data_IF_655818194442
#
_entry.id   IF_655818194442
#
_cell.length_a   1.000
_cell.length_b   1.000
_cell.length_c   1.000
_cell.angle_alpha   90.00
_cell.angle_beta   90.00
_cell.angle_gamma   90.00
#
_symmetry.space_group_name_H-M   'P 1'
#
loop_
_entity.id
_entity.type
_entity.pdbx_description
1 polymer ?
#
# COMPACT_ATOMS: atom_id res chain seq x y z
N UNK A 1 7.23 45.18 33.84
CA UNK A 1 7.81 44.58 32.38
C UNK A 1 7.96 43.50 32.02
N UNK A 2 8.90 42.67 32.98
CA UNK A 2 9.40 41.32 33.13
C UNK A 2 8.83 39.93 33.01
N UNK A 3 7.78 40.05 33.78
CA UNK A 3 6.61 38.93 33.84
C UNK A 3 5.67 39.18 32.87
N UNK A 4 5.16 39.78 32.39
CA UNK A 4 4.31 39.98 31.30
C UNK A 4 5.41 39.54 29.76
N UNK A 5 6.33 39.20 29.50
CA UNK A 5 6.91 39.16 28.60
C UNK A 5 7.22 38.09 28.87
N UNK A 6 7.44 36.86 30.11
CA UNK A 6 7.90 35.87 30.22
C UNK A 6 6.19 34.73 30.12
N UNK A 7 5.19 35.63 30.69
CA UNK A 7 3.93 34.92 30.06
C UNK A 7 3.68 34.95 29.05
N UNK A 8 3.75 35.59 27.99
CA UNK A 8 3.71 35.73 27.00
C UNK A 8 4.64 35.19 25.42
N UNK A 9 5.51 34.59 26.02
CA UNK A 9 6.74 33.24 25.63
C UNK A 9 6.09 32.32 25.94
N UNK A 10 5.83 31.89 26.58
CA UNK A 10 4.94 30.61 27.25
C UNK A 10 3.51 30.32 27.13
N UNK A 11 2.80 31.17 26.63
CA UNK A 11 1.62 31.17 25.53
C UNK A 11 2.01 30.84 24.13
N UNK A 12 2.83 31.83 23.76
CA UNK A 12 3.43 31.27 21.97
C UNK A 12 4.40 30.43 21.95
N UNK A 13 4.84 29.60 23.03
CA UNK A 13 5.50 28.16 22.84
C UNK A 13 4.28 27.45 22.66
N UNK A 14 3.43 27.25 23.95
CA UNK A 14 1.71 26.42 24.04
C UNK A 14 1.16 26.07 22.49
N UNK A 15 1.04 27.29 22.46
CA UNK A 15 0.20 27.62 20.91
C UNK A 15 1.05 27.16 19.38
N UNK A 16 2.62 27.26 19.40
CA UNK A 16 3.72 26.77 18.60
C UNK A 16 3.57 24.90 18.56
N UNK A 17 3.25 24.79 19.76
CA UNK A 17 3.50 22.99 20.14
C UNK A 17 1.91 22.06 19.36
N UNK A 18 0.89 23.16 20.05
CA UNK A 18 -0.79 23.12 19.17
C UNK A 18 -0.88 22.72 17.72
N UNK A 19 0.04 23.85 17.50
CA UNK A 19 -0.50 23.88 15.96
C UNK A 19 0.78 22.87 15.08
N UNK A 20 1.61 22.45 15.71
CA UNK A 20 2.77 21.53 15.45
C UNK A 20 2.12 20.29 15.62
N UNK A 21 1.35 19.95 16.72
CA UNK A 21 0.89 18.35 16.92
C UNK A 21 -0.17 18.43 15.75
N UNK A 22 -1.19 19.35 15.59
CA UNK A 22 -2.10 19.25 14.65
C UNK A 22 -1.96 19.17 13.45
N UNK A 23 -0.80 19.69 12.92
CA UNK A 23 -0.50 19.27 11.69
C UNK A 23 0.09 18.06 11.42
N UNK A 24 0.86 17.60 12.46
CA UNK A 24 1.56 16.15 12.48
C UNK A 24 0.77 15.01 11.96
N UNK A 25 -0.90 15.41 13.25
CA UNK A 25 -1.95 14.53 13.28
C UNK A 25 -2.75 14.65 11.03
N UNK A 26 -2.80 16.05 11.12
CA UNK A 26 -3.31 15.81 9.81
C UNK A 26 -2.53 15.31 8.42
N UNK A 27 -1.51 15.62 8.07
CA UNK A 27 -0.39 14.62 7.23
C UNK A 27 -0.38 13.36 7.67
N UNK A 28 -0.58 12.49 8.85
CA UNK A 28 -0.76 11.48 9.41
C UNK A 28 -2.01 10.84 8.19
N UNK A 29 -3.17 11.43 8.34
CA UNK A 29 -4.62 10.81 8.38
C UNK A 29 -4.71 10.99 7.17
N UNK A 30 -3.99 11.83 6.43
CA UNK A 30 -3.79 12.13 5.27
C UNK A 30 -2.73 11.17 4.17
N UNK A 31 -2.15 10.75 4.70
CA UNK A 31 -1.57 9.64 4.29
C UNK A 31 -1.57 8.38 4.38
N UNK A 32 -2.58 8.45 5.58
CA UNK A 32 -3.00 6.87 6.11
C UNK A 32 -4.37 6.49 4.93
N UNK A 33 -5.07 7.94 4.26
CA UNK A 33 -6.14 8.09 3.47
C UNK A 33 -5.64 7.43 2.38
N UNK A 34 -4.71 8.10 1.59
CA UNK A 34 -4.06 7.56 0.33
C UNK A 34 -3.45 6.36 0.37
N UNK A 35 -2.68 5.66 1.59
CA UNK A 35 -2.77 4.39 2.02
C UNK A 35 -3.44 3.24 1.71
N UNK A 36 -4.99 3.88 2.26
CA UNK A 36 -6.29 3.44 2.10
C UNK A 36 -6.72 3.23 0.56
N UNK A 37 -6.37 4.29 0.16
CA UNK A 37 -6.97 4.74 -1.89
C UNK A 37 -6.23 3.37 -2.23
N UNK A 38 -5.41 3.64 -1.90
CA UNK A 38 -4.30 2.64 -3.11
C UNK A 38 -4.10 1.03 -3.02
N UNK A 39 -4.67 0.38 -1.17
CA UNK A 39 -4.94 -0.66 -0.99
C UNK A 39 -6.19 -1.12 -2.02
N UNK A 40 -7.12 -0.59 -1.81
CA UNK A 40 -8.59 -0.43 -2.48
C UNK A 40 -8.32 -0.33 -3.92
N UNK A 41 -7.19 0.32 -5.15
CA UNK A 41 -7.18 0.19 -5.99
C UNK A 41 -6.32 -0.93 -6.28
N UNK A 42 -5.58 -1.46 -5.56
CA UNK A 42 -4.40 -3.05 -5.80
C UNK A 42 -5.66 -3.85 -5.62
N UNK A 43 -6.95 -4.28 -5.04
CA UNK A 43 -7.86 -4.85 -4.55
C UNK A 43 -9.06 -5.09 -5.70
N UNK A 44 -9.26 -3.79 -6.39
CA UNK A 44 -9.92 -3.38 -7.96
C UNK A 44 -9.51 -4.27 -8.82
N UNK A 45 -7.48 -3.79 -8.64
CA UNK A 45 -6.91 -3.95 -10.02
C UNK A 45 -6.69 -6.23 -9.71
N UNK A 46 -6.49 -6.22 -8.46
CA UNK A 46 -6.42 -7.89 -8.67
C UNK A 46 -8.03 -8.47 -9.17
N UNK A 47 -8.96 -7.95 -8.93
CA UNK A 47 -10.23 -8.95 -9.24
C UNK A 47 -10.73 -8.54 -10.87
N UNK A 48 -9.75 -7.56 -11.03
CA UNK A 48 -9.75 -7.54 -13.14
C UNK A 48 -9.08 -8.47 -13.41
N UNK A 49 -7.65 -8.56 -12.81
CA UNK A 49 -6.84 -9.88 -13.42
C UNK A 49 -7.33 -10.69 -13.55
N UNK A 50 -8.34 -11.57 -12.48
CA UNK A 50 -9.12 -12.67 -12.35
C UNK A 50 -9.96 -12.79 -12.98
N UNK A 51 -10.77 -11.52 -13.43
CA UNK A 51 -11.92 -11.67 -14.58
C UNK A 51 -11.16 -11.87 -16.12
N UNK A 52 -10.64 -11.10 -16.03
CA UNK A 52 -9.38 -10.89 -17.43
C UNK A 52 -8.78 -11.86 -17.80
N UNK A 53 -8.68 -12.80 -16.87
CA UNK A 53 -7.84 -14.28 -17.07
C UNK A 53 -8.76 -15.53 -16.77
N UNK A 54 -10.49 -14.82 -16.47
CA UNK A 54 -11.17 -16.10 -16.89
C UNK A 54 -12.05 -16.16 -18.27
N UNK A 55 -11.68 -14.39 -18.58
CA UNK A 55 -11.93 -14.27 -20.08
C UNK A 55 -11.76 -14.81 -20.96
N UNK A 56 -10.14 -14.66 -21.05
CA UNK A 56 -9.07 -15.27 -21.97
C UNK A 56 -9.13 -16.60 -21.93
N UNK A 57 -9.50 -17.62 -20.62
CA UNK A 57 -9.08 -18.79 -20.59
C UNK A 57 -10.33 -19.44 -21.55
N UNK A 58 -11.70 -18.67 -21.53
CA UNK A 58 -12.98 -19.22 -22.03
C UNK A 58 -12.73 -19.05 -23.06
N UNK A 59 -11.90 -17.94 -24.08
CA UNK A 59 -11.82 -17.39 -25.16
C UNK A 59 -10.85 -18.79 -25.79
N UNK A 60 -9.76 -19.23 -25.06
CA UNK A 60 -9.16 -20.02 -25.88
C UNK A 60 -9.27 -21.64 -25.25
N UNK A 61 -11.15 -21.87 -24.67
CA UNK A 61 -11.13 -23.21 -24.21
C UNK A 61 -12.49 -22.81 -25.62
N UNK A 62 -12.93 -22.03 -26.42
CA UNK A 62 -14.10 -21.60 -27.89
C UNK A 62 -13.18 -21.94 -28.74
N UNK A 63 -12.05 -21.67 -28.66
CA UNK A 63 -10.77 -21.46 -29.65
C UNK A 63 -10.17 -22.89 -29.66
N UNK A 64 -9.76 -23.36 -29.21
CA UNK A 64 -9.66 -24.98 -29.07
C UNK A 64 -10.78 -25.82 -29.50
N UNK A 65 -11.92 -25.85 -28.87
CA UNK A 65 -13.17 -26.53 -29.18
C UNK A 65 -13.46 -26.78 -30.75
N UNK A 66 -13.58 -25.26 -31.49
CA UNK A 66 -12.92 -24.90 -33.15
C UNK A 66 -12.05 -25.80 -33.66
N UNK A 67 -10.80 -25.80 -33.18
CA UNK A 67 -9.52 -26.60 -33.63
C UNK A 67 -10.14 -28.01 -33.29
N UNK A 68 -10.60 -28.29 -32.54
CA UNK A 68 -10.78 -30.07 -32.62
C UNK A 68 -11.99 -30.43 -33.12
N UNK A 69 -13.07 -29.67 -33.65
CA UNK A 69 -14.19 -29.63 -34.53
C UNK A 69 -13.61 -29.84 -36.19
N UNK A 70 -12.46 -28.85 -36.41
CA UNK A 70 -12.13 -28.92 -37.41
C UNK A 70 -11.02 -30.12 -37.81
N UNK A 71 -10.52 -30.51 -37.00
CA UNK A 71 -9.56 -31.64 -37.15
C UNK A 71 -10.27 -33.05 -36.63
N UNK A 72 -11.84 -33.37 -36.37
CA UNK A 72 -13.01 -34.23 -36.57
C UNK A 72 -13.29 -33.73 -37.98
N UNK A 73 -13.56 -33.21 -38.31
CA UNK A 73 -14.47 -32.75 -39.85
C UNK A 73 -13.37 -33.30 -41.01
N UNK A 74 -11.75 -32.76 -40.76
CA UNK A 74 -10.90 -33.64 -41.53
C UNK A 74 -10.78 -34.89 -41.79
N UNK A 75 -10.77 -35.62 -40.33
CA UNK A 75 -10.17 -37.03 -40.56
C UNK A 75 -11.47 -37.52 -41.14
N UNK A 76 -12.58 -37.03 -40.76
CA UNK A 76 -14.31 -37.85 -41.12
C UNK A 76 -13.98 -37.65 -42.87
N UNK A 77 -13.74 -36.51 -43.13
CA UNK A 77 -13.77 -36.27 -44.52
C UNK A 77 -12.44 -37.27 -45.39
N UNK A 78 -10.94 -37.52 -45.19
CA UNK A 78 -10.27 -38.64 -45.51
C UNK A 78 -11.10 -39.95 -45.20
N UNK A 79 -11.76 -40.30 -44.89
CA UNK A 79 -12.73 -41.35 -44.53
C UNK A 79 -11.93 -41.94 -43.23
N UNK A 80 -11.28 -41.52 -42.40
CA UNK A 80 -10.15 -41.92 -41.21
C UNK A 80 -11.40 -42.11 -40.25
N UNK A 81 -11.19 -42.90 -39.47
CA UNK A 81 -12.43 -42.75 -38.69
C UNK A 81 -11.68 -42.18 -37.00
N UNK A 82 -12.20 -41.39 -36.35
CA UNK A 82 -11.50 -40.29 -35.81
C UNK A 82 -11.63 -40.71 -34.05
N UNK A 83 -12.01 -41.63 -33.86
CA UNK A 83 -12.23 -42.63 -32.54
C UNK A 83 -11.11 -43.64 -32.53
N UNK A 84 -10.41 -44.07 -33.27
CA UNK A 84 -9.41 -45.13 -33.45
C UNK A 84 -8.10 -44.86 -34.03
N UNK A 85 -6.68 -45.51 -33.50
CA UNK A 85 -5.77 -45.56 -34.03
C UNK A 85 -5.11 -44.19 -33.59
N UNK A 86 -4.11 -44.00 -34.81
CA UNK A 86 -3.88 -42.73 -34.53
C UNK A 86 -4.06 -41.35 -34.70
N UNK A 87 -5.24 -41.17 -35.24
CA UNK A 87 -6.22 -40.16 -35.69
C UNK A 87 -7.03 -39.80 -33.66
N UNK A 88 -7.23 -40.64 -33.18
CA UNK A 88 -7.51 -40.71 -31.78
C UNK A 88 -6.18 -39.95 -30.64
N UNK A 89 -5.17 -40.88 -30.56
CA UNK A 89 -4.12 -40.36 -30.10
C UNK A 89 -3.79 -38.42 -30.50
N UNK A 90 -3.96 -38.28 -31.51
CA UNK A 90 -3.35 -36.61 -31.92
C UNK A 90 -4.71 -35.94 -31.15
N UNK A 91 -5.98 -36.35 -31.44
CA UNK A 91 -6.73 -35.50 -30.82
C UNK A 91 -6.69 -35.71 -29.05
N UNK A 92 -6.04 -36.76 -28.63
CA UNK A 92 -6.06 -36.95 -26.88
C UNK A 92 -4.64 -35.52 -26.70
N UNK A 93 -4.07 -35.82 -27.39
CA UNK A 93 -2.77 -34.80 -27.21
C UNK A 93 -2.75 -33.25 -27.02
N UNK A 94 -3.88 -33.50 -28.67
CA UNK A 94 -4.05 -31.90 -28.72
C UNK A 94 -5.32 -31.52 -27.60
N UNK A 95 -5.78 -32.26 -26.97
CA UNK A 95 -7.24 -31.81 -25.40
C UNK A 95 -6.41 -31.67 -24.21
N UNK A 96 -4.97 -32.21 -24.32
CA UNK A 96 -3.83 -32.04 -23.27
C UNK A 96 -3.38 -30.97 -23.21
N UNK A 97 -2.57 -30.68 -24.50
CA UNK A 97 -1.99 -28.99 -24.57
C UNK A 97 -3.26 -28.24 -24.47
N UNK A 98 -4.41 -28.41 -25.08
CA UNK A 98 -5.22 -27.05 -24.91
C UNK A 98 -5.33 -26.91 -22.91
N UNK A 99 -5.87 -27.92 -22.42
CA UNK A 99 -6.23 -28.12 -21.00
C UNK A 99 -4.71 -27.54 -20.03
N UNK A 100 -3.61 -27.69 -20.43
CA UNK A 100 -2.37 -27.15 -19.94
C UNK A 100 -2.74 -25.98 -20.09
N UNK A 101 -2.94 -25.27 -21.23
CA UNK A 101 -2.71 -23.73 -21.53
C UNK A 101 -3.97 -22.98 -20.73
N UNK A 102 -4.86 -23.75 -21.07
CA UNK A 102 -6.19 -22.55 -19.69
C UNK A 102 -5.78 -23.16 -18.87
N UNK A 103 -5.28 -23.78 -17.94
CA UNK A 103 -4.39 -23.92 -16.78
C UNK A 103 -3.00 -23.09 -16.62
N UNK A 104 -2.38 -22.89 -17.31
CA UNK A 104 -1.82 -21.64 -17.59
C UNK A 104 -2.05 -20.07 -17.71
N UNK A 105 -3.28 -20.44 -18.31
CA UNK A 105 -3.75 -18.87 -18.42
C UNK A 105 -4.41 -18.41 -17.16
N UNK A 106 -5.09 -19.16 -16.45
CA UNK A 106 -5.44 -19.36 -15.13
C UNK A 106 -4.60 -19.02 -13.95
N UNK A 107 -3.87 -19.58 -13.85
CA UNK A 107 -2.38 -19.75 -13.49
C UNK A 107 -1.93 -18.35 -13.11
N UNK A 108 -1.50 -17.89 -14.08
CA UNK A 108 -1.12 -16.45 -14.12
C UNK A 108 -1.71 -15.38 -13.62
N UNK A 109 -3.22 -15.43 -14.11
CA UNK A 109 -4.11 -14.44 -13.41
C UNK A 109 -4.53 -14.84 -12.03
N UNK A 110 -4.15 -15.36 -11.33
CA UNK A 110 -4.31 -15.75 -10.01
C UNK A 110 -2.69 -15.67 -9.27
N UNK A 111 -1.42 -15.95 -9.94
CA UNK A 111 -0.60 -15.36 -9.29
C UNK A 111 -0.62 -13.82 -9.47
N UNK A 112 -0.87 -12.94 -10.56
CA UNK A 112 -0.75 -11.68 -10.67
C UNK A 112 -2.02 -11.26 -9.49
N UNK A 113 -2.81 -11.40 -9.28
CA UNK A 113 -3.84 -11.16 -8.48
C UNK A 113 -3.59 -10.99 -6.97
N UNK A 114 -2.88 -12.54 -6.90
CA UNK A 114 -1.88 -12.62 -5.56
C UNK A 114 -0.98 -11.25 -5.19
N UNK A 115 -0.26 -11.32 -6.28
CA UNK A 115 0.85 -10.12 -5.76
C UNK A 115 -0.37 -8.66 -5.61
N UNK A 116 -1.09 -8.56 -6.07
CA UNK A 116 -1.66 -7.30 -5.84
C UNK A 116 -2.44 -7.08 -4.67
N UNK A 117 -3.05 -8.46 -4.36
CA UNK A 117 -3.63 -8.71 -2.52
C UNK A 117 -2.24 -8.37 -1.75
N UNK A 118 -1.03 -8.97 -1.95
CA UNK A 118 0.07 -8.84 -1.31
C UNK A 118 0.05 -6.76 -1.39
N UNK A 119 0.28 -6.23 -1.95
CA UNK A 119 0.67 -4.86 -2.36
C UNK A 119 -0.75 -3.75 -1.57
N UNK A 120 -1.94 -4.75 -1.30
CA UNK A 120 -2.76 -4.01 -1.20
C UNK A 120 -2.58 -3.99 0.47
N UNK A 121 -2.31 -5.59 1.08
CA UNK A 121 -2.13 -5.14 2.57
C UNK A 121 -0.95 -4.82 3.00
N UNK A 122 -0.16 -4.92 1.97
CA UNK A 122 1.32 -3.43 2.87
C UNK A 122 0.53 -1.88 2.50
N UNK A 123 -0.24 -1.38 1.44
CA UNK A 123 -0.09 -0.45 1.43
C UNK A 123 -1.20 -0.01 3.29
N UNK A 124 -2.23 -0.98 3.21
CA UNK A 124 -2.66 -0.93 4.42
C UNK A 124 -1.78 -1.54 5.88
N UNK A 125 -1.21 -1.53 6.32
CA UNK A 125 -0.03 -1.89 6.54
C UNK A 125 0.99 -0.35 6.91
N UNK A 126 1.37 0.13 5.93
CA UNK A 126 1.96 1.32 5.68
C UNK A 126 0.91 2.37 6.48
N UNK A 127 -0.33 2.58 5.98
CA UNK A 127 -1.26 3.40 6.80
C UNK A 127 -1.54 3.30 7.80
N UNK A 128 -1.39 2.54 8.76
CA UNK A 128 -1.56 2.25 10.07
C UNK A 128 -0.37 2.48 10.85
N UNK A 129 0.69 2.28 9.73
CA UNK A 129 2.13 2.70 10.82
C UNK A 129 2.09 4.24 10.65
N UNK A 130 1.87 5.27 9.52
CA UNK A 130 1.76 6.05 9.11
C UNK A 130 0.81 7.14 10.62
N UNK A 131 -0.60 6.33 10.86
CA UNK A 131 -0.98 7.08 11.71
C UNK A 131 -0.67 6.58 13.57
N UNK A 132 -0.03 5.59 13.48
CA UNK A 132 0.71 5.25 15.00
C UNK A 132 1.84 6.68 14.54
N UNK A 133 2.26 6.60 13.79
CA UNK A 133 3.79 7.84 13.72
C UNK A 133 2.91 9.11 13.78
N UNK A 134 2.03 9.33 13.48
CA UNK A 134 1.25 11.11 13.58
C UNK A 134 0.89 11.05 14.99
N UNK A 135 0.71 9.75 15.69
CA UNK A 135 0.24 9.84 17.21
C UNK A 135 1.57 10.07 18.07
N UNK A 136 2.61 9.53 17.52
CA UNK A 136 3.75 9.84 18.21
C UNK A 136 4.17 11.15 18.10
N UNK A 137 4.26 11.53 16.97
CA UNK A 137 4.84 12.93 16.65
C UNK A 137 3.47 13.88 16.93
N UNK A 138 2.59 13.61 17.81
CA UNK A 138 1.83 14.51 18.04
C UNK A 138 2.05 14.50 19.89
N UNK A 139 2.34 13.43 20.36
CA UNK A 139 2.90 13.02 21.95
C UNK A 139 4.44 13.97 22.28
N UNK A 140 4.87 13.80 21.63
CA UNK A 140 6.33 14.22 21.15
C UNK A 140 6.47 15.62 21.46
N UNK A 141 5.66 16.42 19.70
CA UNK A 141 5.61 17.62 20.32
C UNK A 141 4.89 18.68 21.34
N UNK A 142 3.87 17.49 21.90
CA UNK A 142 3.33 18.23 23.14
C UNK A 142 4.65 18.57 24.54
N UNK A 143 4.91 17.49 24.41
CA UNK A 143 6.12 16.89 25.61
C UNK A 143 7.00 17.90 25.28
N UNK A 144 7.57 18.12 23.96
CA UNK A 144 8.42 19.40 24.01
C UNK A 144 8.67 20.70 24.21
N UNK A 145 7.33 20.79 23.93
CA UNK A 145 6.05 22.20 23.96
C UNK A 145 6.22 22.46 25.48
N UNK A 146 6.00 21.61 26.35
CA UNK A 146 5.91 21.91 27.86
C UNK A 146 7.35 21.90 28.24
N UNK A 147 8.52 21.33 27.70
CA UNK A 147 9.79 21.21 28.29
C UNK A 147 10.68 22.33 27.68
N UNK A 148 10.06 22.94 26.67
CA UNK A 148 10.51 24.38 26.45
C UNK A 148 10.06 25.86 27.35
N UNK A 149 8.41 25.37 27.85
CA UNK A 149 8.06 26.32 28.81
C UNK A 149 8.64 26.65 29.88
N UNK A 150 9.54 25.00 30.11
CA UNK A 150 9.84 25.00 31.55
C UNK A 150 11.30 25.31 31.65
N UNK A 151 12.07 24.88 30.84
CA UNK A 151 13.47 25.75 30.34
C UNK A 151 13.44 27.47 30.30
N UNK A 152 12.44 28.04 29.60
CA UNK A 152 12.85 29.45 29.49
C UNK A 152 12.48 29.74 30.76
N UNK A 153 11.49 28.72 31.93
CA UNK A 153 11.08 29.81 33.16
C UNK A 153 12.47 29.57 34.18
N UNK A 154 13.02 28.30 34.11
CA UNK A 154 14.03 28.22 34.42
C UNK A 154 15.02 29.15 35.02
N UNK A 155 15.56 29.60 33.27
CA UNK A 155 16.12 30.56 32.96
C UNK A 155 15.79 31.69 33.89
N UNK A 156 15.12 31.85 33.56
CA UNK A 156 14.50 33.25 34.21
C UNK A 156 14.35 33.86 35.54
N UNK A 157 14.71 32.18 36.18
CA UNK A 157 14.90 32.82 37.56
C UNK A 157 16.15 32.25 38.09
N UNK A 158 17.22 32.50 37.25
CA UNK A 158 18.54 32.38 37.68
C UNK A 158 19.07 33.85 37.21
N UNK A 159 19.16 34.92 38.78
CA UNK A 159 19.78 36.25 38.27
C UNK A 159 21.30 36.02 37.67
N UNK A 160 21.37 36.52 36.72
CA UNK A 160 23.28 36.53 36.33
C UNK A 160 23.60 37.38 37.73
N UNK A 161 24.18 36.76 38.22
CA UNK A 161 25.91 37.12 38.82
C UNK A 161 26.90 38.06 38.14
N UNK A 162 26.56 39.20 38.19
CA UNK A 162 27.02 40.32 37.87
C UNK A 162 28.57 39.99 39.13
N UNK A 163 29.62 39.46 38.14
CA UNK A 163 30.83 39.69 39.32
C UNK A 163 30.99 40.82 39.17
N UNK A 164 31.08 42.03 39.59
CA UNK A 164 31.80 43.16 39.55
C UNK A 164 33.86 42.63 40.12
N UNK A 165 34.65 43.08 39.14
CA UNK A 165 35.36 43.08 39.52
C UNK A 165 36.24 43.94 40.12
N UNK A 166 36.30 43.55 41.38
CA UNK A 166 37.10 44.65 42.13
C UNK A 166 38.61 45.02 41.59
N UNK A 167 38.74 46.10 40.41
CA UNK A 167 39.86 46.31 40.46
C UNK A 167 40.67 47.04 42.04
N UNK A 168 41.77 46.92 42.00
CA UNK A 168 42.56 47.21 43.11
C UNK A 168 43.88 47.86 42.43
N UNK A 169 44.57 49.35 43.32
CA UNK A 169 45.45 49.80 42.72
C UNK A 169 46.81 50.10 42.29
#
# INVERSE_FOLDING_TARGET
GALMAAAAAIVVALVAAGVAAYSAKTAADQQAAASRRQARQAENQAEYAKQAAAADARTKERQYERQLGMMRARFGASGVIPSEGTPLLVMMHAEEEAALDIARVRHGGAAAAHGLSIEATEARLRGKQAKRQGQLAMYGAILQGVSGATSSYANYKTPSTTTYGTGDP
#
